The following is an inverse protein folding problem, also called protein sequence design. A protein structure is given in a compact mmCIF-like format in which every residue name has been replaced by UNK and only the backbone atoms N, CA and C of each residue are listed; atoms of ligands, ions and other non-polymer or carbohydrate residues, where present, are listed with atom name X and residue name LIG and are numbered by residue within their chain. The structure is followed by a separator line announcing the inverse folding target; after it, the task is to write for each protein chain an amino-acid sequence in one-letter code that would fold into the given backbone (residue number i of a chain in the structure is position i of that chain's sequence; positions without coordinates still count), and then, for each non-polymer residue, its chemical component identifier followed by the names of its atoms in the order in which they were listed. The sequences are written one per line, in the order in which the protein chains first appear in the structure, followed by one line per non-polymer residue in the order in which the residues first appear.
data_IF_011310272773
#
_entry.id   IF_011310272773
#
_cell.length_a   1.000
_cell.length_b   1.000
_cell.length_c   1.000
_cell.angle_alpha   90.00
_cell.angle_beta   90.00
_cell.angle_gamma   90.00
#
_symmetry.space_group_name_H-M   'P 1'
#
loop_
_entity.id
_entity.type
_entity.pdbx_description
1 polymer ?
#
# COMPACT_ATOMS: atom_id res chain seq x y z
N UNK A 1 -14.55 10.43 -11.52
CA UNK A 1 -14.40 11.21 -10.05
C UNK A 1 -12.87 10.24 -9.57
N UNK A 2 -11.87 10.95 -9.48
CA UNK A 2 -10.75 10.13 -8.40
C UNK A 2 -10.98 10.17 -6.93
N UNK A 3 -10.03 9.41 -6.58
CA UNK A 3 -10.35 9.37 -4.79
C UNK A 3 -10.33 10.80 -4.06
N UNK A 4 -9.17 11.60 -4.77
CA UNK A 4 -9.11 13.12 -4.30
C UNK A 4 -10.03 13.82 -4.78
N UNK A 5 -10.10 13.99 -5.85
CA UNK A 5 -11.79 14.63 -6.35
C UNK A 5 -13.21 14.61 -5.45
N UNK A 6 -13.22 13.14 -4.76
CA UNK A 6 -14.43 12.75 -4.24
C UNK A 6 -13.90 13.11 -2.65
N UNK A 7 -12.70 13.23 -2.01
CA UNK A 7 -12.55 13.45 -0.38
C UNK A 7 -11.72 14.24 -0.81
N UNK A 8 -11.30 15.02 -1.02
CA UNK A 8 -10.20 15.96 -0.94
C UNK A 8 -9.70 16.82 0.12
N UNK A 9 -10.49 16.44 1.67
CA UNK A 9 -9.89 16.77 2.67
C UNK A 9 -9.16 15.39 3.51
N UNK A 10 -9.26 14.49 2.92
CA UNK A 10 -9.48 13.31 3.37
C UNK A 10 -7.91 12.72 2.92
N UNK A 11 -7.08 12.28 4.15
CA UNK A 11 -5.94 11.66 3.76
C UNK A 11 -5.83 10.70 3.25
N UNK A 12 -5.13 9.70 2.31
CA UNK A 12 -4.77 9.18 1.37
C UNK A 12 -3.48 8.15 1.48
N UNK A 13 -4.26 7.09 2.66
CA UNK A 13 -3.58 6.07 2.94
C UNK A 13 -3.31 5.17 1.62
N UNK A 14 -2.28 4.44 0.88
CA UNK A 14 -2.43 3.85 -0.56
C UNK A 14 -1.25 2.60 -0.41
N UNK A 15 -2.17 1.17 -0.38
CA UNK A 15 -1.41 -0.21 0.15
C UNK A 15 -1.08 -0.61 -1.92
N UNK A 16 -0.05 -0.48 -2.03
CA UNK A 16 0.50 -0.90 -3.27
C UNK A 16 0.95 -1.97 -3.36
N UNK A 17 0.31 -3.37 -3.85
CA UNK A 17 1.19 -4.48 -4.24
C UNK A 17 1.53 -4.18 -5.86
N UNK A 18 2.57 -4.36 -6.30
CA UNK A 18 3.71 -4.93 -7.31
C UNK A 18 2.88 -6.01 -8.02
N UNK A 19 2.48 -6.36 -9.62
CA UNK A 19 2.25 -7.27 -10.02
C UNK A 19 2.96 -7.51 -11.06
N UNK A 20 3.59 -9.21 -11.28
CA UNK A 20 4.79 -9.21 -11.71
C UNK A 20 5.85 -8.95 -12.13
N UNK A 21 7.26 -9.23 -11.78
CA UNK A 21 9.00 -8.98 -11.95
C UNK A 21 8.93 -7.85 -13.49
N UNK A 22 8.45 -8.96 -14.06
CA UNK A 22 8.75 -8.37 -15.80
C UNK A 22 7.94 -6.53 -16.01
N UNK A 23 6.61 -6.41 -15.30
CA UNK A 23 5.74 -5.45 -15.46
C UNK A 23 7.09 -4.49 -14.60
N UNK A 24 7.20 -5.09 -13.18
CA UNK A 24 8.32 -4.10 -12.30
C UNK A 24 9.35 -3.16 -13.23
N UNK A 25 9.95 -4.14 -13.79
CA UNK A 25 11.46 -4.06 -14.16
C UNK A 25 11.45 -3.05 -15.82
N UNK A 26 9.89 -3.48 -16.81
CA UNK A 26 9.33 -2.74 -17.13
C UNK A 26 8.97 -1.02 -17.67
N UNK A 27 8.37 -0.99 -15.94
CA UNK A 27 8.28 0.27 -16.17
C UNK A 27 8.12 1.35 -14.46
N UNK A 28 9.46 0.57 -14.29
CA UNK A 28 10.01 1.16 -12.80
C UNK A 28 9.94 2.53 -12.52
N UNK A 29 10.64 2.98 -13.25
CA UNK A 29 10.42 4.69 -13.51
C UNK A 29 9.49 5.87 -13.58
N UNK A 30 8.21 5.11 -14.30
CA UNK A 30 7.07 4.84 -14.50
C UNK A 30 6.01 5.10 -13.00
N UNK A 31 6.47 3.71 -12.54
CA UNK A 31 5.72 3.62 -10.99
C UNK A 31 6.26 4.50 -10.34
N UNK A 32 7.64 4.53 -10.35
CA UNK A 32 7.79 5.73 -9.32
C UNK A 32 7.03 7.28 -9.15
N UNK A 33 7.45 7.66 -10.26
CA UNK A 33 6.17 9.02 -10.43
C UNK A 33 5.03 8.54 -10.82
N UNK A 34 3.98 7.81 -11.15
CA UNK A 34 2.76 7.98 -10.36
C UNK A 34 2.32 7.82 -9.27
N UNK A 35 3.87 7.39 -8.53
CA UNK A 35 2.79 6.53 -6.87
C UNK A 35 4.00 7.61 -6.21
N UNK A 36 3.56 8.64 -6.35
CA UNK A 36 4.18 10.07 -5.58
C UNK A 36 2.90 10.82 -4.60
N UNK A 37 1.84 10.90 -5.68
CA UNK A 37 0.75 11.52 -4.36
C UNK A 37 0.25 11.37 -3.45
N UNK A 38 0.13 9.80 -3.14
CA UNK A 38 -0.56 9.23 -1.77
C UNK A 38 0.21 10.03 -0.34
N UNK A 39 -0.69 10.66 0.74
CA UNK A 39 0.42 11.35 1.92
C UNK A 39 1.32 9.92 2.48
N UNK A 40 0.61 8.72 2.79
CA UNK A 40 1.11 7.66 3.09
C UNK A 40 1.02 6.40 1.72
N UNK A 41 2.24 6.10 1.15
CA UNK A 41 2.42 4.95 0.67
C UNK A 41 3.20 3.91 1.71
N UNK A 42 2.29 2.53 1.54
CA UNK A 42 2.43 1.17 2.31
C UNK A 42 2.87 -0.26 1.23
N UNK A 43 3.79 -0.01 0.78
CA UNK A 43 4.12 -1.37 -0.43
C UNK A 43 4.21 -2.62 -0.20
N UNK A 44 3.84 -3.49 -0.57
CA UNK A 44 4.68 -5.27 -0.14
C UNK A 44 5.34 -5.62 -1.13
N UNK A 45 5.65 -6.77 -0.83
CA UNK A 45 6.32 -7.71 -2.47
C UNK A 45 5.63 -7.75 -3.15
N UNK A 46 6.46 -7.94 -4.70
CA UNK A 46 5.83 -8.14 -5.73
C UNK A 46 5.09 -9.58 -5.32
N UNK A 47 3.91 -9.41 -6.27
CA UNK A 47 3.10 -10.73 -6.62
C UNK A 47 3.58 -11.31 -7.66
N UNK A 48 4.03 -12.39 -7.67
CA UNK A 48 4.72 -13.05 -8.97
C UNK A 48 3.88 -13.49 -10.06
N UNK A 49 3.07 -13.76 -10.30
CA UNK A 49 1.58 -14.53 -10.61
C UNK A 49 2.28 -14.87 -11.94
N UNK A 50 3.36 -16.57 -11.29
CA UNK A 50 3.91 -17.33 -11.91
C UNK A 50 5.01 -17.32 -12.28
N UNK A 51 5.82 -16.01 -12.31
CA UNK A 51 6.91 -15.50 -12.75
C UNK A 51 7.97 -16.07 -11.98
N UNK A 52 9.61 -16.20 -12.52
CA UNK A 52 10.51 -16.62 -11.41
C UNK A 52 10.78 -15.10 -11.20
N UNK A 53 11.37 -15.40 -9.72
CA UNK A 53 12.31 -13.51 -9.45
C UNK A 53 13.46 -13.02 -10.55
N UNK A 54 13.47 -12.01 -10.56
CA UNK A 54 14.39 -10.91 -11.21
C UNK A 54 15.35 -10.06 -10.24
N UNK A 55 16.92 -10.50 -10.27
CA UNK A 55 17.77 -9.90 -9.61
C UNK A 55 17.70 -8.89 -9.62
N UNK A 56 17.60 -7.74 -8.11
CA UNK A 56 17.55 -6.42 -8.01
C UNK A 56 15.98 -6.34 -8.43
N UNK A 57 15.05 -6.66 -8.81
CA UNK A 57 13.53 -6.50 -9.01
C UNK A 57 12.70 -6.87 -8.14
N UNK A 58 12.41 -6.06 -6.92
CA UNK A 58 11.70 -6.65 -5.43
C UNK A 58 10.80 -5.88 -4.66
N UNK A 59 9.95 -6.03 -4.24
CA UNK A 59 9.23 -4.68 -3.77
C UNK A 59 9.84 -3.59 -2.94
N UNK A 60 11.02 -4.16 -1.94
CA UNK A 60 11.77 -3.78 -1.29
C UNK A 60 13.15 -2.96 -1.77
N UNK A 61 13.39 -3.24 -2.85
CA UNK A 61 14.05 -2.20 -4.11
C UNK A 61 13.49 -1.13 -4.25
N UNK A 62 12.32 -1.47 -4.72
CA UNK A 62 11.43 -0.58 -5.30
C UNK A 62 11.16 0.59 -4.22
N UNK A 63 11.04 0.34 -3.11
CA UNK A 63 10.65 0.98 -1.98
C UNK A 63 11.88 1.66 -1.55
N UNK A 64 13.25 1.13 -1.29
CA UNK A 64 14.07 1.73 -1.13
C UNK A 64 14.81 2.89 -2.40
N UNK A 65 14.09 2.61 -3.17
CA UNK A 65 14.05 3.62 -4.43
C UNK A 65 12.81 4.94 -4.67
N UNK A 66 12.07 4.37 -3.99
CA UNK A 66 10.58 5.62 -3.95
C UNK A 66 10.63 6.35 -2.91
N UNK A 67 10.99 5.67 -1.52
CA UNK A 67 10.86 6.57 -0.19
C UNK A 67 11.64 8.12 0.04
N UNK A 68 12.54 7.91 -0.74
CA UNK A 68 13.31 9.38 -0.32
C UNK A 68 13.06 10.35 -1.55
N UNK A 69 12.40 9.88 -2.40
CA UNK A 69 11.73 10.64 -3.53
C UNK A 69 10.65 11.45 -3.43
N UNK A 70 9.60 10.66 -1.97
CA UNK A 70 8.39 10.88 -1.53
C UNK A 70 8.43 11.97 -0.56
N UNK A 71 9.87 12.73 -0.08
CA UNK A 71 9.80 13.67 1.36
C UNK A 71 9.12 14.91 0.55
N UNK A 72 8.23 15.54 1.60
CA UNK A 72 7.80 14.76 2.88
C UNK A 72 6.88 13.67 3.21
N UNK A 73 6.06 13.29 2.02
CA UNK A 73 5.20 12.37 2.43
C UNK A 73 5.83 10.59 2.83
N UNK A 74 5.25 10.03 3.74
CA UNK A 74 5.61 8.38 3.94
C UNK A 74 5.60 7.45 3.27
N UNK A 75 6.70 6.78 3.22
CA UNK A 75 6.95 5.81 2.45
C UNK A 75 6.67 4.13 3.52
N UNK A 76 6.37 2.99 3.61
CA UNK A 76 6.33 2.03 4.06
C UNK A 76 6.65 1.12 3.58
N UNK A 77 7.43 -0.19 4.00
CA UNK A 77 7.32 -1.39 3.75
C UNK A 77 6.86 -2.34 4.46
N UNK A 78 6.07 -3.29 3.94
CA UNK A 78 5.35 -4.63 5.02
C UNK A 78 5.54 -5.72 4.46
N UNK A 79 6.32 -6.90 5.30
CA UNK A 79 6.78 -8.14 4.66
C UNK A 79 5.53 -8.72 4.57
N UNK A 80 4.62 -8.75 5.48
CA UNK A 80 3.19 -9.16 5.74
C UNK A 80 2.22 -8.63 5.50
N UNK A 81 0.56 -9.22 5.75
CA UNK A 81 -0.61 -8.05 5.61
C UNK A 81 -0.74 -8.35 7.51
N UNK A 82 -0.45 -8.95 7.97
CA UNK A 82 -0.61 -8.95 9.32
C UNK A 82 0.35 -7.58 9.72
N UNK A 83 2.26 -7.26 9.35
CA UNK A 83 2.51 -6.27 9.45
C UNK A 83 1.76 -5.19 8.76
N UNK A 84 1.32 -5.22 7.87
CA UNK A 84 0.78 -4.12 7.39
C UNK A 84 -0.52 -3.52 8.59
N UNK A 85 -1.66 -4.09 8.80
CA UNK A 85 -2.49 -4.12 9.99
C UNK A 85 -1.92 -4.07 11.07
N UNK A 86 -0.74 -3.93 11.70
CA UNK A 86 -0.01 -3.50 12.85
C UNK A 86 0.76 -2.17 12.18
N UNK A 87 0.81 -1.58 11.21
CA UNK A 87 1.05 -0.25 10.96
C UNK A 87 0.20 0.62 10.75
N UNK A 88 -0.33 -0.24 10.35
CA UNK A 88 -2.44 1.29 10.19
C UNK A 88 -2.68 1.20 11.48
N UNK A 89 -2.82 0.31 12.87
CA UNK A 89 -2.96 0.71 13.70
C UNK A 89 -2.19 2.06 14.19
N UNK A 90 -1.02 1.72 14.43
CA UNK A 90 0.04 2.60 14.85
C UNK A 90 0.07 4.00 14.11
N UNK A 91 -0.14 4.12 12.57
CA UNK A 91 -0.81 5.16 12.19
C UNK A 91 -1.55 5.80 12.71
N UNK A 92 -2.92 5.03 12.91
CA UNK A 92 -4.07 5.46 13.43
C UNK A 92 -4.91 6.99 12.73
N UNK A 93 -5.93 7.32 13.58
CA UNK A 93 -6.27 8.51 13.28
C UNK A 93 -7.68 8.74 12.63
N UNK A 94 -8.33 9.41 12.67
CA UNK A 94 -9.55 9.93 12.08
C UNK A 94 -9.76 10.65 10.67
N UNK A 95 -10.18 10.80 9.54
CA UNK A 95 -10.52 11.26 8.66
C UNK A 95 -9.35 10.99 7.81
N UNK A 96 -9.54 9.30 7.25
CA UNK A 96 -8.48 9.18 6.56
C UNK A 96 -9.22 8.21 5.29
N UNK A 97 -8.12 7.98 3.94
CA UNK A 97 -8.89 6.98 3.13
C UNK A 97 -7.82 5.86 2.98
N UNK A 98 -8.27 4.89 3.39
CA UNK A 98 -7.53 3.77 3.04
C UNK A 98 -7.39 3.08 1.52
N UNK A 99 -6.83 2.95 0.72
CA UNK A 99 -6.97 2.56 -0.78
C UNK A 99 -5.99 0.96 -0.95
N UNK A 100 -6.41 -0.12 -0.95
CA UNK A 100 -5.52 -0.95 -1.21
C UNK A 100 -5.51 -1.34 -3.01
N UNK A 101 -4.84 -1.16 -3.69
CA UNK A 101 -4.52 -1.57 -4.90
C UNK A 101 -3.61 -2.76 -5.33
N UNK A 102 -3.92 -2.97 -6.28
CA UNK A 102 -2.88 -4.40 -7.41
C UNK A 102 -4.18 -5.24 -8.01
N UNK A 103 -3.05 -6.40 -8.54
CA UNK A 103 -3.77 -7.41 -9.35
C UNK A 103 -4.09 -9.18 -8.40
N UNK A 104 -2.87 -8.89 -7.19
CA UNK A 104 -2.51 -10.32 -6.39
C UNK A 104 -3.44 -10.36 -5.60
N UNK A 105 -3.32 -10.82 -4.45
CA UNK A 105 -3.99 -11.48 -3.24
C UNK A 105 -4.53 -10.01 -2.41
N UNK A 106 -3.86 -8.59 -2.57
CA UNK A 106 -3.80 -7.65 -2.16
C UNK A 106 -5.89 -7.61 -1.54
N UNK A 107 -6.84 -7.94 -2.44
CA UNK A 107 -8.12 -7.88 -1.53
C UNK A 107 -8.18 -8.67 -0.54
N UNK A 108 -7.40 -9.49 -0.20
CA UNK A 108 -7.67 -10.58 1.43
C UNK A 108 -7.48 -9.32 2.30
N UNK A 109 -6.08 -8.60 2.18
CA UNK A 109 -5.84 -7.46 3.04
C UNK A 109 -6.97 -6.87 3.19
N UNK A 110 -7.71 -6.32 2.25
CA UNK A 110 -8.94 -5.15 2.36
C UNK A 110 -9.72 -5.89 3.15
N UNK A 111 -9.97 -7.49 2.98
CA UNK A 111 -11.19 -8.11 3.92
C UNK A 111 -11.04 -8.02 5.42
N UNK A 112 -9.30 -8.38 5.47
CA UNK A 112 -8.48 -8.33 6.92
C UNK A 112 -9.47 -6.75 8.00
N UNK A 113 -8.66 -5.61 6.64
CA UNK A 113 -9.15 -4.09 7.58
C UNK A 113 -10.46 -4.10 7.85
N UNK A 114 -11.61 -4.40 7.11
CA UNK A 114 -12.67 -4.53 7.33
C UNK A 114 -13.19 -5.73 8.54
N UNK A 115 -12.68 -6.98 8.98
CA UNK A 115 -12.90 -7.59 10.28
C UNK A 115 -12.39 -6.69 11.32
N UNK A 116 -11.23 -6.30 11.73
CA UNK A 116 -10.75 -5.54 12.71
C UNK A 116 -11.06 -4.36 12.87
N UNK A 117 -11.63 -3.28 11.44
CA UNK A 117 -12.45 -2.69 12.30
C UNK A 117 -13.93 -2.96 12.99
N UNK A 118 -14.75 -3.95 12.43
CA UNK A 118 -15.83 -4.44 12.89
C UNK A 118 -15.56 -5.17 14.51
N UNK A 119 -14.67 -5.42 14.38
CA UNK A 119 -14.10 -6.23 16.16
C UNK A 119 -14.00 -4.76 17.02
N UNK A 120 -13.19 -3.99 16.50
CA UNK A 120 -12.88 -2.90 17.48
C UNK A 120 -13.93 -1.75 17.48
N UNK A 121 -14.98 -2.00 16.39
CA UNK A 121 -16.19 -1.21 17.02
C UNK A 121 -17.31 -1.92 17.44
N UNK A 122 -17.17 -3.40 17.86
CA UNK A 122 -17.99 -4.18 18.93
C UNK A 122 -17.25 -3.96 19.76
N UNK A 123 -16.05 -3.90 20.21
CA UNK A 123 -15.68 -3.31 21.38
C UNK A 123 -16.06 -1.76 22.27
N UNK A 124 -15.89 -1.16 20.92
CA UNK A 124 -16.29 0.13 22.05
C UNK A 124 -17.70 0.56 22.32
N UNK A 125 -19.03 -0.07 21.60
CA UNK A 125 -20.09 -0.33 22.20
C UNK A 125 -20.44 -1.17 23.05
N UNK A 126 -19.96 -2.03 23.67
CA UNK A 126 -19.91 -3.10 24.83
C UNK A 126 -19.48 -2.61 26.35
#
# INVERSE_FOLDING_TARGET
PTVKEVYPDKKLILIFQPHRYTRMKALWDEFLFVLKEPEILILTDIYPASEKPIPGISGFTFFESIKNLRTPNLTFYGESFEEILNLLEKIGGENQIILTMGAGNIYKLHKMILIKENEERSKNVA
#
